data_IF_207756101652
#
_entry.id   IF_207756101652
#
_cell.length_a   1.000
_cell.length_b   1.000
_cell.length_c   1.000
_cell.angle_alpha   90.00
_cell.angle_beta   90.00
_cell.angle_gamma   90.00
#
_symmetry.space_group_name_H-M   'P 1'
#
loop_
_entity.id
_entity.type
_entity.pdbx_description
1 polymer ?
#
# COMPACT_ATOMS: atom_id res chain seq x y z
N UNK A 1 -10.52 1.66 -7.09
CA UNK A 1 -9.19 0.56 -7.46
C UNK A 1 -8.17 1.34 -6.76
N UNK A 2 -7.44 0.21 -6.18
CA UNK A 2 -5.64 0.74 -5.75
C UNK A 2 -4.92 -0.12 -6.84
N UNK A 3 -3.84 0.17 -7.34
CA UNK A 3 -3.16 0.20 -8.56
C UNK A 3 -1.31 -0.05 -7.33
N UNK A 4 -0.68 -1.28 -8.41
CA UNK A 4 0.63 -1.26 -7.32
C UNK A 4 1.29 -1.25 -9.04
N UNK A 5 2.65 -0.69 -8.97
CA UNK A 5 3.43 -0.61 -10.06
C UNK A 5 4.10 -1.87 -9.87
N UNK A 6 4.07 -2.68 -11.01
CA UNK A 6 5.08 -3.88 -10.90
C UNK A 6 6.60 -3.08 -11.13
N UNK A 7 7.65 -3.64 -10.67
CA UNK A 7 9.15 -3.34 -11.10
C UNK A 7 9.62 -3.75 -12.52
N UNK A 8 10.03 -3.09 -13.28
CA UNK A 8 10.32 -3.47 -14.82
C UNK A 8 12.05 -3.55 -14.47
N UNK A 9 12.53 -4.64 -15.47
CA UNK A 9 13.85 -4.13 -15.78
C UNK A 9 14.80 -3.36 -15.80
N UNK A 10 14.49 -2.48 -16.83
CA UNK A 10 15.20 -1.59 -17.08
C UNK A 10 14.61 -0.18 -16.64
N UNK A 11 13.31 0.15 -16.36
CA UNK A 11 13.23 1.53 -15.67
C UNK A 11 12.54 1.36 -14.45
N UNK A 12 13.24 -0.15 -13.54
CA UNK A 12 12.98 -0.33 -12.23
C UNK A 12 11.42 -0.14 -11.94
N UNK A 13 10.52 -0.29 -12.57
CA UNK A 13 9.39 0.88 -12.58
C UNK A 13 8.42 1.89 -12.70
N UNK A 14 9.24 3.06 -12.75
CA UNK A 14 9.09 3.83 -13.35
C UNK A 14 8.08 4.02 -14.65
N UNK A 15 8.11 3.63 -15.75
CA UNK A 15 6.84 2.78 -16.59
C UNK A 15 6.07 2.46 -16.14
N UNK A 16 5.71 1.35 -15.24
CA UNK A 16 4.56 0.74 -14.68
C UNK A 16 3.64 1.84 -13.80
N UNK A 17 4.66 2.98 -12.99
CA UNK A 17 4.38 3.92 -11.96
C UNK A 17 3.21 5.07 -12.79
N UNK A 18 4.22 5.87 -13.60
CA UNK A 18 3.29 6.39 -14.78
C UNK A 18 2.14 5.84 -15.13
N UNK A 19 2.42 5.08 -15.84
CA UNK A 19 1.37 4.04 -16.81
C UNK A 19 0.42 4.17 -15.84
N UNK A 20 -0.09 3.51 -14.61
CA UNK A 20 -1.16 3.66 -13.36
C UNK A 20 -1.01 5.00 -12.80
N UNK A 21 -0.33 5.61 -12.37
CA UNK A 21 -0.57 7.19 -11.72
C UNK A 21 -1.57 8.15 -12.18
N UNK A 22 -0.95 8.36 -13.40
CA UNK A 22 -1.58 9.51 -14.11
C UNK A 22 -2.51 9.36 -15.06
N UNK A 23 -3.35 9.17 -14.31
CA UNK A 23 -4.84 8.69 -14.88
C UNK A 23 -5.89 10.06 -15.07
N UNK A 24 -6.29 9.91 -15.85
CA UNK A 24 -6.77 11.49 -16.75
C UNK A 24 -7.73 11.34 -15.67
N UNK A 25 -8.39 12.83 -15.51
CA UNK A 25 -9.29 13.46 -14.34
C UNK A 25 -10.97 12.57 -14.78
N UNK A 26 -11.75 12.10 -14.39
CA UNK A 26 -12.60 11.62 -13.87
C UNK A 26 -12.57 9.81 -13.46
N UNK A 27 -11.50 8.92 -13.63
CA UNK A 27 -11.57 7.93 -13.30
C UNK A 27 -9.88 7.58 -12.42
N UNK A 28 -10.17 7.74 -11.34
CA UNK A 28 -9.24 8.00 -10.11
C UNK A 28 -8.42 6.12 -9.58
N UNK A 29 -7.57 6.18 -9.69
CA UNK A 29 -6.51 4.67 -9.03
C UNK A 29 -5.81 5.57 -8.16
N UNK A 30 -6.05 4.71 -6.98
CA UNK A 30 -5.26 4.82 -6.02
C UNK A 30 -3.72 4.17 -6.23
N UNK A 31 -2.90 5.10 -5.98
CA UNK A 31 -1.77 4.02 -6.44
C UNK A 31 -0.61 4.10 -5.65
N UNK A 32 0.10 3.27 -5.41
CA UNK A 32 1.19 2.21 -4.05
C UNK A 32 2.61 2.45 -4.94
N UNK A 33 3.22 2.09 -3.90
CA UNK A 33 4.70 2.14 -3.94
C UNK A 33 5.05 0.90 -5.14
N UNK A 34 6.25 1.19 -6.17
CA UNK A 34 6.50 -0.07 -6.78
C UNK A 34 6.65 -0.91 -5.80
N UNK A 35 6.67 -2.23 -6.41
CA UNK A 35 6.97 -3.91 -5.90
C UNK A 35 6.40 -3.83 -5.04
N UNK A 36 6.90 -4.88 -4.22
CA UNK A 36 6.65 -5.71 -2.89
C UNK A 36 6.25 -4.91 -1.56
N UNK A 37 6.33 -3.43 -1.55
CA UNK A 37 6.29 -2.63 -0.74
C UNK A 37 5.05 -2.21 -1.31
N UNK A 38 4.29 -1.89 -2.18
CA UNK A 38 3.35 -1.34 -2.88
C UNK A 38 2.27 -2.38 -2.66
N UNK A 39 2.68 -3.68 -3.06
CA UNK A 39 1.87 -4.89 -3.18
C UNK A 39 1.36 -4.73 -1.44
N UNK A 40 2.13 -5.10 -0.47
CA UNK A 40 1.87 -4.49 1.19
C UNK A 40 1.10 -3.56 1.35
N UNK A 41 1.17 -2.63 1.06
CA UNK A 41 0.36 -1.48 1.50
C UNK A 41 -0.67 -1.23 1.19
N UNK A 42 -1.22 -1.75 -0.26
CA UNK A 42 -2.52 -1.73 -1.16
C UNK A 42 -3.17 -2.66 -0.20
N UNK A 43 -2.53 -4.13 0.20
CA UNK A 43 -3.57 -4.52 1.47
C UNK A 43 -3.88 -3.81 2.59
N UNK A 44 -3.11 -3.33 3.00
CA UNK A 44 -3.48 -2.39 4.33
C UNK A 44 -4.43 -1.19 3.96
N UNK A 45 -4.08 -0.68 2.32
CA UNK A 45 -5.33 0.24 2.56
C UNK A 45 -6.32 -0.22 1.78
N UNK A 46 -6.50 -1.39 1.44
CA UNK A 46 -8.03 -2.17 1.28
C UNK A 46 -8.32 -2.64 2.75
N UNK A 47 -7.70 -3.16 3.70
CA UNK A 47 -7.97 -3.69 5.11
C UNK A 47 -8.30 -1.80 5.68
N UNK A 48 -7.62 -1.27 5.60
CA UNK A 48 -8.20 0.38 5.88
C UNK A 48 -9.62 0.62 5.54
N UNK A 49 -9.58 0.37 4.04
CA UNK A 49 -11.42 1.10 3.70
C UNK A 49 -12.83 0.52 4.46
N UNK A 50 -11.99 -1.15 4.38
CA UNK A 50 -13.22 -2.37 4.54
C UNK A 50 -13.40 -1.84 6.33
N UNK A 51 -12.28 -1.67 7.26
CA UNK A 51 -12.14 -1.53 8.82
C UNK A 51 -13.40 -0.77 8.85
N UNK A 52 -13.83 0.56 7.91
CA UNK A 52 -14.79 1.71 8.39
C UNK A 52 -16.27 1.14 8.31
N UNK A 53 -16.58 -0.16 7.82
CA UNK A 53 -17.54 -0.95 7.99
C UNK A 53 -17.78 -2.56 8.84
N UNK A 54 -16.50 -3.13 8.87
CA UNK A 54 -15.71 -4.21 9.13
C UNK A 54 -15.45 -3.89 10.80
N UNK A 55 -15.76 -3.89 11.95
CA UNK A 55 -14.90 -4.00 13.37
C UNK A 55 -13.78 -4.88 13.62
N UNK A 56 -14.38 -6.48 12.94
CA UNK A 56 -13.48 -7.48 13.07
C UNK A 56 -11.65 -7.19 12.53
N UNK A 57 -12.02 -6.45 11.36
CA UNK A 57 -10.70 -5.81 10.15
C UNK A 57 -9.99 -4.82 11.29
N UNK A 58 -11.06 -4.14 11.60
CA UNK A 58 -10.45 -2.49 12.51
C UNK A 58 -9.54 -3.17 13.56
N UNK A 59 -10.22 -4.27 14.37
CA UNK A 59 -9.73 -4.46 15.43
C UNK A 59 -7.96 -5.35 15.17
N UNK A 60 -7.72 -5.60 13.77
CA UNK A 60 -7.00 -6.46 13.64
C UNK A 60 -6.04 -5.76 12.82
N UNK A 61 -6.50 -4.69 12.10
CA UNK A 61 -5.76 -3.66 11.66
C UNK A 61 -4.77 -2.97 12.46
N UNK A 62 -5.46 -2.26 13.64
CA UNK A 62 -5.17 -1.87 14.83
C UNK A 62 -4.16 -2.63 15.69
N UNK A 63 -4.15 -3.65 15.81
CA UNK A 63 -3.26 -4.58 16.42
C UNK A 63 -1.68 -5.08 15.42
N UNK A 64 -2.26 -4.85 14.04
CA UNK A 64 -1.14 -4.60 13.14
C UNK A 64 -0.06 -3.71 13.14
N UNK A 65 -0.94 -2.84 13.13
CA UNK A 65 -0.03 -1.60 13.21
C UNK A 65 0.36 -1.45 14.92
N UNK A 66 0.08 -1.47 16.13
CA UNK A 66 0.58 -2.00 17.05
C UNK A 66 1.52 -2.71 17.40
N UNK A 67 1.84 -4.22 16.93
CA UNK A 67 2.68 -4.85 16.84
C UNK A 67 4.29 -4.51 15.66
N UNK A 68 3.64 -3.55 14.62
CA UNK A 68 4.84 -3.12 14.04
C UNK A 68 5.38 -1.58 14.64
N UNK A 69 4.89 -1.41 15.44
CA UNK A 69 5.30 0.23 16.26
C UNK A 69 6.17 -0.22 17.00
N UNK A 70 5.72 -1.20 17.87
CA UNK A 70 6.85 -2.21 19.13
C UNK A 70 8.08 -3.09 18.51
N UNK A 71 7.57 -3.18 17.28
CA UNK A 71 9.25 -3.95 16.83
C UNK A 71 10.19 -3.22 16.29
N UNK A 72 9.76 -1.76 16.68
CA UNK A 72 11.12 -1.22 16.10
C UNK A 72 12.42 -0.74 17.32
N UNK A 73 13.25 -1.04 17.37
CA UNK A 73 14.36 -0.62 17.84
C UNK A 73 14.94 0.66 18.21
N UNK A 74 14.98 0.60 19.13
CA UNK A 74 15.56 2.28 20.02
C UNK A 74 16.82 2.96 19.21
N UNK A 75 17.94 1.69 18.65
CA UNK A 75 18.92 2.13 17.87
C UNK A 75 19.09 0.81 17.03
N UNK A 76 19.86 1.61 15.52
CA UNK A 76 20.45 0.93 14.48
C UNK A 76 21.41 -0.51 14.88
N UNK A 77 20.72 -1.36 14.45
CA UNK A 77 21.87 -2.95 14.79
C UNK A 77 22.69 -2.93 13.58
#
# INVERSE_FOLDING_TARGET
>A
VLGVPVESKVLRGVDSLLSIVQMPRGVPVGTLAIGTAGAANAGLLAAGILARKDPAIRAALAAFRQAQTDAVGESPT
#
